data_IF_988054214291
#
_entry.id   IF_988054214291
#
_cell.length_a   1.000
_cell.length_b   1.000
_cell.length_c   1.000
_cell.angle_alpha   90.00
_cell.angle_beta   90.00
_cell.angle_gamma   90.00
#
_symmetry.space_group_name_H-M   'P 1'
#
loop_
_entity.id
_entity.type
_entity.pdbx_description
1 polymer ?
#
# COMPACT_ATOMS: atom_id res chain seq x y z
N UNK A 1 -3.74 -17.36 13.64
CA UNK A 1 -3.26 -16.97 11.80
C UNK A 1 -4.40 -15.69 11.74
N UNK A 2 -3.58 -14.88 10.94
CA UNK A 2 -4.28 -13.51 11.02
C UNK A 2 -4.29 -13.29 9.02
N UNK A 3 -5.78 -12.97 9.08
CA UNK A 3 -5.99 -13.03 7.42
C UNK A 3 -5.80 -11.45 6.96
N UNK A 4 -5.37 -11.98 5.64
CA UNK A 4 -4.83 -10.60 5.14
C UNK A 4 -5.25 -10.22 3.44
N UNK A 5 -5.67 -9.76 3.01
CA UNK A 5 -6.31 -9.21 1.97
C UNK A 5 -5.93 -8.16 1.44
N UNK A 6 -5.36 -7.90 -0.19
CA UNK A 6 -5.13 -7.41 -1.03
C UNK A 6 -5.84 -7.18 -2.26
N UNK A 7 -6.25 -5.66 -2.68
CA UNK A 7 -7.36 -5.48 -3.51
C UNK A 7 -6.60 -4.51 -4.15
N UNK A 8 -6.18 -5.24 -5.40
CA UNK A 8 -5.02 -4.87 -6.73
C UNK A 8 -6.20 -4.72 -7.61
N UNK A 9 -6.28 -3.65 -8.16
CA UNK A 9 -7.26 -2.82 -9.26
C UNK A 9 -6.81 -1.99 -9.93
N UNK A 10 -7.17 -1.56 -10.87
CA UNK A 10 -7.26 -0.07 -11.87
C UNK A 10 -8.31 0.93 -11.68
N UNK A 11 -8.03 2.18 -10.57
CA UNK A 11 -8.67 3.17 -10.51
C UNK A 11 -9.22 3.90 -11.76
N UNK A 12 -10.58 4.09 -11.79
CA UNK A 12 -10.90 5.10 -12.74
C UNK A 12 -10.37 6.53 -12.49
N UNK A 13 -9.93 7.11 -13.62
CA UNK A 13 -9.16 8.43 -13.39
C UNK A 13 -10.42 9.33 -12.93
N UNK A 14 -10.00 10.24 -11.80
CA UNK A 14 -10.55 10.91 -11.41
C UNK A 14 -12.52 10.83 -10.73
N UNK A 15 -12.57 9.41 -11.05
CA UNK A 15 -14.20 8.94 -10.86
C UNK A 15 -14.22 8.44 -9.46
N UNK A 16 -14.04 9.28 -8.59
CA UNK A 16 -14.24 8.66 -6.97
C UNK A 16 -14.66 7.95 -6.36
N UNK A 17 -15.88 7.96 -6.55
CA UNK A 17 -17.55 7.08 -6.39
C UNK A 17 -17.46 5.52 -7.12
N UNK A 18 -16.90 5.79 -7.95
CA UNK A 18 -16.78 4.77 -9.37
C UNK A 18 -15.55 3.48 -8.27
N UNK A 19 -14.84 4.37 -8.13
CA UNK A 19 -13.83 2.93 -7.52
C UNK A 19 -14.11 2.61 -5.88
N UNK A 20 -14.76 4.00 -5.19
CA UNK A 20 -15.18 3.42 -4.02
C UNK A 20 -16.42 2.60 -4.11
N UNK A 21 -16.82 2.39 -5.06
CA UNK A 21 -17.96 0.63 -5.39
C UNK A 21 -16.92 -0.42 -5.61
N UNK A 22 -16.13 -0.23 -6.99
CA UNK A 22 -15.11 -1.56 -6.84
C UNK A 22 -14.56 -1.48 -5.42
N UNK A 23 -13.85 -0.92 -4.68
CA UNK A 23 -13.16 -1.66 -3.10
C UNK A 23 -14.41 -2.71 -2.70
N UNK A 24 -16.08 -1.85 -2.19
CA UNK A 24 -16.93 -2.33 -1.93
C UNK A 24 -17.24 -3.46 -2.65
N UNK A 25 -17.32 -3.76 -3.79
CA UNK A 25 -17.26 -4.90 -4.58
C UNK A 25 -16.58 -6.20 -4.27
N UNK A 26 -15.07 -5.55 -4.03
CA UNK A 26 -14.33 -6.87 -4.06
C UNK A 26 -14.08 -7.08 -2.62
N UNK A 27 -14.56 -6.38 -1.76
CA UNK A 27 -14.74 -6.58 -0.13
C UNK A 27 -16.10 -7.74 -0.42
N UNK A 28 -17.01 -7.59 -0.70
CA UNK A 28 -18.32 -8.12 -0.85
C UNK A 28 -17.66 -9.84 -1.33
N UNK A 29 -17.22 -10.21 -2.34
CA UNK A 29 -16.56 -11.58 -2.84
C UNK A 29 -15.62 -11.62 -1.70
N UNK A 30 -15.12 -11.58 -1.01
CA UNK A 30 -14.39 -12.41 0.11
C UNK A 30 -14.76 -12.07 1.49
N UNK A 31 -16.21 -11.81 1.79
CA UNK A 31 -16.79 -11.72 2.59
C UNK A 31 -17.05 -13.17 3.92
N UNK A 32 -16.75 -13.83 3.38
CA UNK A 32 -16.39 -15.61 3.69
C UNK A 32 -15.36 -15.52 4.44
N UNK A 33 -14.51 -14.85 4.05
CA UNK A 33 -13.16 -15.08 4.51
C UNK A 33 -12.42 -14.44 5.91
N UNK A 34 -12.23 -14.30 6.63
CA UNK A 34 -11.33 -13.90 8.31
C UNK A 34 -10.58 -12.66 7.50
N UNK A 35 -11.10 -11.41 7.40
CA UNK A 35 -10.24 -10.01 7.37
C UNK A 35 -9.95 -9.76 8.54
N UNK A 36 -8.87 -9.69 8.79
CA UNK A 36 -8.04 -8.67 9.91
C UNK A 36 -7.66 -7.92 9.68
N UNK A 37 -6.84 -7.87 7.77
CA UNK A 37 -6.46 -6.51 7.76
C UNK A 37 -6.71 -6.82 6.08
N UNK A 38 -7.07 -5.40 5.68
CA UNK A 38 -7.68 -4.94 3.76
C UNK A 38 -6.69 -3.87 3.78
N UNK A 39 -5.78 -3.92 2.19
CA UNK A 39 -5.10 -3.21 1.85
C UNK A 39 -5.51 -2.43 0.35
N UNK A 40 -5.27 -1.23 0.06
CA UNK A 40 -5.79 -0.66 -0.88
C UNK A 40 -4.70 -0.27 -1.67
N UNK A 41 -4.10 0.12 -3.10
CA UNK A 41 -3.43 1.09 -3.61
C UNK A 41 -3.12 2.15 -3.65
N UNK A 42 -2.02 2.49 -3.67
CA UNK A 42 -1.88 4.20 -3.57
C UNK A 42 -2.79 4.88 -4.72
N UNK A 43 -3.25 6.23 -4.41
CA UNK A 43 -4.63 6.72 -5.25
C UNK A 43 -5.24 5.69 -5.31
N UNK A 44 -5.95 5.30 -4.84
CA UNK A 44 -7.19 3.98 -4.96
C UNK A 44 -8.30 4.97 -5.52
N UNK A 45 -8.35 5.68 -5.00
CA UNK A 45 -10.12 6.62 -5.17
C UNK A 45 -9.83 7.56 -6.74
N UNK A 46 -8.40 8.30 -7.28
CA UNK A 46 -8.56 9.10 -8.00
C UNK A 46 -7.55 8.49 -9.21
N UNK A 47 -6.82 7.52 -8.96
CA UNK A 47 -5.87 7.09 -9.71
C UNK A 47 -4.89 8.11 -9.70
N UNK A 48 -4.08 7.64 -10.96
CA UNK A 48 -2.88 8.95 -11.29
C UNK A 48 -3.19 10.22 -12.39
N UNK A 49 -3.74 11.14 -11.39
CA UNK A 49 -3.94 12.58 -12.41
C UNK A 49 -3.90 13.68 -11.63
N UNK A 50 -2.71 14.38 -12.08
CA UNK A 50 -2.49 15.53 -11.17
C UNK A 50 -3.96 16.50 -11.09
N UNK A 51 -4.71 16.58 -12.37
CA UNK A 51 -5.81 17.48 -12.18
C UNK A 51 -6.94 16.78 -11.06
N UNK A 52 -7.40 15.65 -10.72
CA UNK A 52 -7.67 15.13 -9.66
C UNK A 52 -7.32 15.26 -8.27
N UNK A 53 -5.68 15.63 -8.21
CA UNK A 53 -4.95 15.99 -7.22
C UNK A 53 -5.20 17.64 -6.34
N UNK A 54 -5.26 17.97 -7.54
CA UNK A 54 -5.32 19.74 -7.36
C UNK A 54 -6.68 19.80 -7.11
N UNK A 55 -7.83 19.65 -8.08
CA UNK A 55 -9.46 19.78 -8.06
C UNK A 55 -10.10 18.85 -6.94
N UNK A 56 -9.56 18.17 -6.30
CA UNK A 56 -10.44 17.32 -5.35
C UNK A 56 -9.63 16.35 -4.19
N UNK A 57 -9.33 17.03 -3.78
CA UNK A 57 -8.41 16.85 -2.52
C UNK A 57 -9.20 16.40 -1.39
N UNK A 58 -8.95 15.64 -0.43
CA UNK A 58 -9.78 15.57 0.82
C UNK A 58 -9.11 16.29 2.11
N UNK A 59 -9.53 16.74 2.70
CA UNK A 59 -9.42 18.12 4.17
C UNK A 59 -8.28 16.56 4.73
N UNK A 60 -8.32 17.17 5.92
CA UNK A 60 -7.10 16.38 7.11
C UNK A 60 -7.92 15.18 7.66
N UNK A 61 -9.02 14.95 7.76
CA UNK A 61 -9.37 13.65 7.88
C UNK A 61 -9.94 12.40 6.79
N UNK A 62 -9.68 12.67 5.65
CA UNK A 62 -9.59 12.11 4.74
C UNK A 62 -11.00 12.39 4.13
N UNK A 63 -11.87 13.06 4.49
CA UNK A 63 -13.07 13.80 4.01
C UNK A 63 -14.25 12.58 3.63
N UNK A 64 -15.01 12.90 2.21
CA UNK A 64 -15.99 11.54 2.10
C UNK A 64 -15.38 10.35 1.68
N UNK A 65 -14.44 10.43 1.27
CA UNK A 65 -13.58 8.90 0.88
C UNK A 65 -12.74 8.26 2.12
N UNK A 66 -12.28 8.71 2.77
CA UNK A 66 -12.22 8.08 3.59
C UNK A 66 -13.38 8.05 4.84
N UNK A 67 -14.16 8.75 5.33
CA UNK A 67 -15.58 8.38 5.92
C UNK A 67 -16.39 7.23 5.35
N UNK A 68 -16.01 6.65 3.92
CA UNK A 68 -16.86 5.66 3.38
C UNK A 68 -16.24 4.53 3.38
N UNK A 69 -14.57 4.89 3.78
CA UNK A 69 -13.30 3.33 4.09
C UNK A 69 -13.80 2.82 5.30
N UNK A 70 -14.35 3.78 6.05
CA UNK A 70 -14.66 3.70 7.29
C UNK A 70 -16.24 3.02 7.96
N UNK A 71 -16.99 3.16 7.02
CA UNK A 71 -18.24 2.51 7.19
C UNK A 71 -18.32 0.79 6.32
N UNK A 72 -16.77 0.77 5.59
CA UNK A 72 -16.58 -0.54 4.90
C UNK A 72 -15.72 -1.39 5.83
N UNK A 73 -14.76 -0.65 6.55
CA UNK A 73 -14.10 -1.22 7.49
C UNK A 73 -15.04 -1.78 8.91
N UNK A 74 -16.18 -1.14 9.45
CA UNK A 74 -16.93 -1.46 10.10
C UNK A 74 -17.98 -2.38 9.72
N UNK A 75 -18.38 -2.47 8.39
CA UNK A 75 -19.44 -3.09 8.20
C UNK A 75 -19.11 -4.66 7.67
N UNK A 76 -17.43 -4.69 7.30
CA UNK A 76 -16.84 -6.19 7.30
C UNK A 76 -15.83 -6.56 8.49
N UNK A 77 -16.05 -5.88 9.53
CA UNK A 77 -15.46 -5.80 10.45
C UNK A 77 -13.83 -6.72 10.33
N UNK A 78 -13.26 -5.59 10.16
CA UNK A 78 -11.65 -5.60 9.37
C UNK A 78 -10.84 -4.43 9.05
N UNK A 79 -9.59 -4.44 9.90
CA UNK A 79 -8.45 -3.52 9.85
C UNK A 79 -8.49 -2.48 8.11
N UNK A 80 -8.38 -1.64 7.73
CA UNK A 80 -7.99 -1.08 6.37
C UNK A 80 -6.80 -0.36 6.26
N UNK A 81 -5.86 -0.41 5.85
CA UNK A 81 -4.99 0.40 5.42
C UNK A 81 -5.54 1.39 4.07
N UNK A 82 -6.07 2.00 4.01
CA UNK A 82 -6.99 2.80 3.45
C UNK A 82 -6.45 3.35 1.82
N UNK A 83 -4.93 2.76 0.76
CA UNK A 83 -4.43 3.16 0.03
C UNK A 83 -4.09 4.75 0.66
N UNK A 84 -4.12 5.68 -0.64
CA UNK A 84 -3.91 6.48 -0.54
C UNK A 84 -4.81 7.68 -1.17
N UNK A 85 -4.87 8.39 -0.63
CA UNK A 85 -6.16 9.53 -0.86
C UNK A 85 -4.97 11.09 -0.55
N UNK A 86 -5.29 11.98 -2.14
CA UNK A 86 -4.25 13.37 -1.57
C UNK A 86 -5.29 14.20 -0.80
N UNK A 87 -4.52 14.40 0.27
CA UNK A 87 -4.82 15.54 1.48
C UNK A 87 -4.63 16.86 1.50
N UNK A 88 -5.16 17.39 1.53
CA UNK A 88 -5.30 19.22 2.06
C UNK A 88 -5.26 19.20 3.53
N UNK A 89 -3.94 19.92 3.37
CA UNK A 89 -3.46 20.52 5.09
C UNK A 89 -2.82 21.42 5.40
N UNK A 90 -3.29 23.10 5.13
CA UNK A 90 -2.34 24.08 5.67
C UNK A 90 -1.78 24.50 4.30
N UNK A 91 -3.05 24.37 3.22
CA UNK A 91 -2.98 24.82 1.90
C UNK A 91 -1.21 23.89 0.84
N UNK A 92 -1.02 22.93 1.71
CA UNK A 92 -0.25 21.86 0.92
C UNK A 92 -1.36 20.57 0.67
N UNK A 93 -0.74 19.86 -0.30
CA UNK A 93 -0.71 18.80 -0.81
C UNK A 93 -0.02 17.36 0.10
N UNK A 94 -0.70 16.66 0.56
CA UNK A 94 0.11 15.77 1.12
C UNK A 94 -0.06 14.14 0.38
N UNK A 95 0.34 13.18 -0.32
CA UNK A 95 -0.10 11.62 -0.89
C UNK A 95 -0.28 11.13 0.62
N UNK A 96 -1.23 10.94 1.39
CA UNK A 96 -1.66 10.05 2.80
C UNK A 96 -2.26 8.95 2.41
N UNK A 97 -1.99 7.97 3.71
CA UNK A 97 -2.09 6.71 3.59
C UNK A 97 -2.80 6.59 5.51
N UNK A 98 -4.27 6.89 5.19
CA UNK A 98 -5.32 6.36 6.86
C UNK A 98 -5.40 5.05 6.86
N UNK A 99 -5.22 4.82 8.53
CA UNK A 99 -5.32 3.28 9.33
C UNK A 99 -6.61 3.37 9.92
N UNK A 100 -7.20 2.30 9.59
CA UNK A 100 -8.83 2.15 10.14
C UNK A 100 -8.94 1.01 10.86
N UNK A 101 -9.47 1.21 12.19
CA UNK A 101 -9.79 0.14 12.49
C UNK A 101 -10.91 -0.98 12.30
N UNK A 102 -11.34 -2.04 12.63
CA UNK A 102 -12.36 -2.93 12.41
C UNK A 102 -13.76 -2.07 12.59
N UNK A 103 -13.47 -1.11 13.55
CA UNK A 103 -14.25 -0.78 14.74
C UNK A 103 -15.25 1.02 13.68
N UNK A 104 -14.34 0.88 12.16
CA UNK A 104 -14.17 2.50 11.39
C UNK A 104 -14.13 3.78 12.08
N UNK A 105 -13.16 3.83 12.90
CA UNK A 105 -12.38 4.85 13.58
C UNK A 105 -10.88 4.43 12.93
N UNK A 106 -10.27 5.84 12.32
CA UNK A 106 -8.87 6.39 11.94
C UNK A 106 -8.24 6.54 13.15
N UNK A 107 -7.21 5.54 13.15
CA UNK A 107 -6.42 5.17 13.87
C UNK A 107 -5.13 6.25 13.85
N UNK A 108 -4.50 6.20 13.21
CA UNK A 108 -3.35 7.01 12.65
C UNK A 108 -3.30 7.27 11.11
N UNK A 109 -2.32 7.97 10.26
CA UNK A 109 -2.15 8.51 9.36
C UNK A 109 -0.96 8.54 8.96
N UNK A 110 -0.26 8.22 7.80
CA UNK A 110 1.21 8.37 7.21
C UNK A 110 1.12 8.99 5.94
N UNK A 111 1.71 10.47 5.81
CA UNK A 111 2.08 11.14 5.01
C UNK A 111 3.46 10.72 4.21
N UNK A 112 3.68 10.57 2.70
CA UNK A 112 4.73 10.53 1.95
C UNK A 112 6.01 10.81 2.65
N UNK A 113 6.42 10.14 2.52
CA UNK A 113 7.95 11.25 2.95
C UNK A 113 9.13 11.33 1.77
N UNK A 114 9.22 10.30 0.76
CA UNK A 114 9.74 10.19 -0.31
C UNK A 114 8.40 10.22 -1.08
N UNK A 115 9.17 11.26 -2.30
CA UNK A 115 8.50 11.72 -3.48
C UNK A 115 8.87 11.33 -4.63
N UNK A 116 8.25 10.64 -5.77
CA UNK A 116 8.83 10.40 -7.21
C UNK A 116 9.24 11.40 -7.81
N UNK A 117 10.35 11.95 -7.51
CA UNK A 117 10.69 13.31 -8.61
C UNK A 117 12.17 12.66 -9.96
N UNK A 118 11.88 11.82 -9.90
CA UNK A 118 12.96 10.91 -11.28
C UNK A 118 12.58 9.73 -13.20
N UNK A 119 12.83 10.00 -13.36
CA UNK A 119 12.58 9.46 -14.76
C UNK A 119 11.27 9.93 -15.32
N UNK A 120 11.38 11.56 -15.20
CA UNK A 120 9.46 11.74 -15.43
C UNK A 120 8.43 11.88 -14.33
N UNK A 121 8.85 11.42 -13.48
CA UNK A 121 8.25 11.49 -12.52
C UNK A 121 8.55 13.34 -11.60
N UNK A 122 7.37 13.71 -11.37
CA UNK A 122 7.20 15.07 -10.84
C UNK A 122 6.42 15.33 -9.68
N UNK A 123 6.16 14.34 -8.91
CA UNK A 123 5.27 14.27 -7.45
C UNK A 123 5.65 15.52 -6.91
N UNK A 124 6.67 15.72 -6.50
CA UNK A 124 7.09 17.25 -5.49
C UNK A 124 6.82 18.59 -6.36
N UNK A 125 6.46 18.72 -7.39
CA UNK A 125 5.60 19.84 -7.89
C UNK A 125 4.53 20.33 -7.72
N UNK A 126 3.91 19.18 -6.91
CA UNK A 126 2.34 19.05 -6.55
C UNK A 126 2.07 18.99 -4.80
N UNK A 127 2.84 17.79 -4.83
CA UNK A 127 2.61 17.13 -3.50
C UNK A 127 4.12 17.57 -2.71
N UNK A 128 3.67 17.96 -1.49
CA UNK A 128 4.72 17.89 -0.04
C UNK A 128 5.17 16.88 0.20
N UNK A 129 6.52 16.51 0.93
CA UNK A 129 6.50 15.56 1.88
C UNK A 129 5.90 15.50 3.12
N UNK A 130 5.83 14.59 3.68
CA UNK A 130 5.47 14.08 4.80
C UNK A 130 6.88 14.13 6.20
N UNK A 131 6.69 14.11 6.89
CA UNK A 131 8.29 14.19 7.99
C UNK A 131 8.46 13.19 9.05
N UNK A 132 7.12 11.71 9.57
CA UNK A 132 6.72 10.81 10.83
C UNK A 132 6.78 9.93 9.86
N UNK A 133 7.58 8.84 10.17
CA UNK A 133 7.29 7.55 10.34
C UNK A 133 6.52 6.99 11.13
N UNK A 134 5.55 6.36 10.97
CA UNK A 134 4.31 5.79 11.41
C UNK A 134 4.30 4.33 11.12
N UNK A 135 3.98 3.42 13.01
CA UNK A 135 3.62 2.37 13.21
C UNK A 135 1.94 2.49 13.93
N UNK A 136 1.35 1.46 14.14
CA UNK A 136 0.56 1.60 14.45
C UNK A 136 0.05 -0.10 15.06
N UNK A 137 -0.47 -0.22 16.69
CA UNK A 137 -1.14 -1.20 16.79
C UNK A 137 -2.19 -1.61 16.76
N UNK A 138 -2.43 -2.76 15.36
CA UNK A 138 -3.47 -3.18 15.70
C UNK A 138 -3.91 -4.20 16.38
N UNK A 139 -5.25 -4.75 16.61
CA UNK A 139 -5.49 -5.96 17.36
C UNK A 139 -4.94 -6.97 17.47
N UNK A 140 -4.37 -7.34 16.13
CA UNK A 140 -3.84 -8.77 16.17
C UNK A 140 -2.37 -8.49 16.06
N UNK A 141 -1.46 -7.48 15.46
CA UNK A 141 -0.15 -6.52 15.21
C UNK A 141 0.11 -5.47 14.78
N UNK A 142 2.05 -5.12 15.19
CA UNK A 142 2.32 -4.12 15.21
C UNK A 142 2.27 -3.69 13.58
N UNK A 143 1.75 -2.60 12.45
CA UNK A 143 1.91 -2.67 11.70
C UNK A 143 3.17 -1.39 11.54
N UNK A 144 3.73 -0.97 10.04
CA UNK A 144 4.62 0.13 9.93
C UNK A 144 4.12 0.17 8.51
N UNK A 145 3.99 1.58 7.90
CA UNK A 145 3.40 2.08 6.92
C UNK A 145 4.50 2.93 6.00
N UNK A 146 4.35 2.38 4.91
CA UNK A 146 4.98 3.23 3.54
C UNK A 146 4.53 3.33 2.76
N UNK A 147 4.90 3.85 1.40
CA UNK A 147 4.14 4.44 0.27
C UNK A 147 5.29 4.39 -0.86
N UNK A 148 4.88 3.49 -1.74
CA UNK A 148 5.41 3.25 -3.01
C UNK A 148 6.63 3.62 -3.42
N UNK A 149 7.48 4.94 -3.88
CA UNK A 149 8.64 5.17 -4.20
C UNK A 149 9.39 5.31 -2.68
N UNK A 150 9.16 4.75 -1.37
CA UNK A 150 9.53 4.75 -0.14
C UNK A 150 10.37 3.55 -0.14
N UNK A 151 9.95 2.80 -0.51
CA UNK A 151 10.42 1.30 -0.97
C UNK A 151 12.25 1.14 -1.30
N UNK A 152 12.69 2.48 -2.21
CA UNK A 152 13.73 2.77 -2.49
C UNK A 152 15.07 3.38 -1.26
N UNK A 153 14.27 3.43 0.21
CA UNK A 153 14.94 4.27 0.98
C UNK A 153 15.31 2.79 1.64
N UNK A 154 16.12 1.76 2.15
CA UNK A 154 16.20 0.86 3.06
C UNK A 154 15.64 1.32 4.79
N UNK A 155 16.52 2.53 5.00
CA UNK A 155 16.71 3.19 5.87
C UNK A 155 15.01 3.41 6.84
N UNK A 156 14.32 3.77 6.36
CA UNK A 156 12.99 3.86 6.39
C UNK A 156 12.31 2.57 7.04
N UNK A 157 12.41 1.25 6.44
CA UNK A 157 12.22 0.32 6.58
C UNK A 157 13.10 -0.19 7.63
N UNK A 158 14.18 -0.04 8.60
CA UNK A 158 14.58 -0.14 9.16
C UNK A 158 14.16 0.08 10.56
N UNK A 159 14.15 1.76 10.26
CA UNK A 159 13.35 1.94 11.32
C UNK A 159 11.66 2.23 11.86
N UNK A 160 11.12 1.70 10.81
CA UNK A 160 10.16 0.61 11.01
C UNK A 160 9.50 -0.57 12.08
N UNK A 161 10.99 -0.94 11.86
CA UNK A 161 11.14 -2.26 12.32
C UNK A 161 11.75 -1.99 13.57
N UNK A 162 13.12 -1.11 13.97
CA UNK A 162 12.86 -0.60 15.61
C UNK A 162 12.26 0.13 16.13
N UNK A 163 11.38 0.57 15.47
CA UNK A 163 9.60 1.07 16.25
C UNK A 163 8.91 -0.16 16.83
N UNK A 164 9.02 -1.63 16.07
CA UNK A 164 8.67 -2.45 16.28
C UNK A 164 7.71 -3.15 15.50
N UNK A 165 7.53 -2.35 14.51
CA UNK A 165 6.61 -2.90 13.50
C UNK A 165 6.80 -4.83 12.81
N UNK A 166 5.80 -5.73 13.16
CA UNK A 166 5.87 -6.94 12.73
C UNK A 166 5.17 -7.14 11.06
N UNK A 167 4.51 -6.37 10.48
CA UNK A 167 4.18 -6.04 9.38
C UNK A 167 4.63 -4.87 8.76
N UNK A 168 4.92 -4.95 7.47
CA UNK A 168 4.78 -3.61 6.43
C UNK A 168 4.15 -3.68 5.68
N UNK A 169 3.56 -2.19 5.60
CA UNK A 169 1.96 -2.31 4.56
C UNK A 169 2.66 -1.13 3.79
N UNK A 170 2.76 -1.50 2.20
CA UNK A 170 2.94 -0.57 1.56
C UNK A 170 1.99 -0.10 0.35
N UNK A 171 0.92 0.28 0.39
CA UNK A 171 0.36 1.17 -0.99
C UNK A 171 1.01 1.27 -1.74
N UNK A 172 1.11 0.78 -3.06
CA UNK A 172 1.47 1.62 -4.48
C UNK A 172 0.73 1.99 -5.75
N UNK A 173 1.35 2.57 -6.74
CA UNK A 173 1.57 2.95 -7.81
C UNK A 173 2.81 2.78 -8.93
N UNK A 174 3.12 1.61 -9.06
CA UNK A 174 4.46 1.45 -9.34
C UNK A 174 3.93 1.12 -10.72
N UNK A 175 4.38 2.57 -11.45
CA UNK A 175 4.67 2.66 -13.24
C UNK A 175 5.93 1.80 -13.92
N UNK A 176 5.13 2.41 -15.09
CA UNK A 176 6.46 2.07 -16.46
C UNK A 176 5.78 2.66 -17.72
N UNK A 177 6.32 3.22 -18.82
CA UNK A 177 6.57 3.71 -20.25
C UNK A 177 5.37 2.60 -20.36
N UNK A 178 4.25 2.81 -21.40
CA UNK A 178 3.55 1.92 -21.89
C UNK A 178 4.31 1.33 -22.93
N UNK A 179 5.56 1.71 -23.80
CA UNK A 179 6.70 0.79 -24.61
C UNK A 179 7.24 -0.28 -23.67
N UNK A 180 7.60 -0.21 -22.34
CA UNK A 180 7.98 -1.18 -21.60
C UNK A 180 6.78 -2.20 -21.10
N UNK A 181 5.75 -1.71 -20.86
CA UNK A 181 4.78 -2.56 -20.50
C UNK A 181 4.19 -3.29 -21.67
N UNK A 182 4.33 -3.26 -22.97
CA UNK A 182 4.06 -3.81 -24.28
C UNK A 182 5.02 -4.88 -24.57
N UNK A 183 5.95 -4.56 -24.52
CA UNK A 183 7.56 -4.97 -24.22
C UNK A 183 7.43 -6.33 -23.57
N UNK A 184 6.96 -7.38 -23.93
CA UNK A 184 6.85 -9.00 -22.60
C UNK A 184 8.48 -8.67 -22.14
N UNK A 185 9.53 -8.92 -22.48
CA UNK A 185 10.62 -8.72 -22.40
C UNK A 185 11.23 -7.41 -21.06
N UNK A 186 10.92 -6.86 -21.31
CA UNK A 186 10.92 -5.36 -20.66
C UNK A 186 10.47 -5.32 -19.32
N UNK A 187 9.23 -5.88 -19.66
CA UNK A 187 7.86 -5.92 -18.26
C UNK A 187 8.51 -7.31 -17.29
N UNK A 188 8.79 -8.36 -17.91
CA UNK A 188 9.36 -9.66 -17.29
C UNK A 188 10.46 -8.87 -16.63
N UNK A 189 11.20 -8.47 -17.16
CA UNK A 189 12.55 -7.90 -15.96
C UNK A 189 12.15 -6.86 -15.38
N UNK A 190 11.09 -5.53 -15.16
CA UNK A 190 10.54 -4.80 -14.40
C UNK A 190 9.99 -5.07 -13.42
N UNK A 191 9.00 -6.34 -13.69
CA UNK A 191 8.70 -7.10 -12.34
C UNK A 191 9.34 -8.12 -11.52
N UNK A 192 10.78 -8.45 -11.88
CA UNK A 192 11.79 -9.28 -11.54
C UNK A 192 12.38 -7.94 -10.39
N UNK A 193 12.90 -6.96 -11.04
CA UNK A 193 13.26 -6.00 -10.06
C UNK A 193 12.15 -5.65 -8.96
N UNK A 194 11.25 -5.44 -9.28
CA UNK A 194 9.97 -5.30 -8.34
C UNK A 194 9.79 -6.13 -7.50
N UNK A 195 9.31 -7.70 -7.93
CA UNK A 195 9.55 -8.68 -6.72
C UNK A 195 11.03 -8.42 -6.00
N UNK A 196 12.37 -8.78 -6.77
CA UNK A 196 13.26 -8.33 -5.65
C UNK A 196 13.56 -7.55 -5.15
N UNK A 197 13.18 -6.05 -5.18
CA UNK A 197 13.20 -5.51 -4.04
C UNK A 197 12.31 -5.32 -2.70
N UNK A 198 10.84 -6.14 -3.13
CA UNK A 198 9.68 -6.21 -2.07
C UNK A 198 10.54 -7.30 -0.99
N UNK A 199 10.68 -8.04 -1.44
CA UNK A 199 11.76 -9.74 -0.90
C UNK A 199 12.69 -8.99 -0.13
N UNK A 200 13.51 -8.22 -0.54
CA UNK A 200 14.62 -7.86 0.36
C UNK A 200 14.14 -7.11 1.48
N UNK A 201 13.27 -6.03 1.09
CA UNK A 201 12.74 -5.86 2.50
C UNK A 201 11.84 -6.30 3.13
N UNK A 202 11.24 -7.23 3.00
CA UNK A 202 10.83 -8.39 4.06
C UNK A 202 11.69 -9.47 5.50
N UNK A 203 12.85 -9.19 4.21
CA UNK A 203 14.06 -10.37 4.93
C UNK A 203 14.96 -9.60 5.97
N UNK A 204 15.35 -8.21 4.69
CA UNK A 204 16.49 -7.61 5.82
C UNK A 204 15.65 -6.71 7.04
N UNK A 205 13.93 -7.04 7.21
CA UNK A 205 13.27 -6.73 8.32
C UNK A 205 12.76 -7.78 9.26
N UNK A 206 12.87 -8.58 8.79
CA UNK A 206 12.61 -9.90 9.40
C UNK A 206 10.85 -9.85 9.49
N UNK A 207 10.06 -9.48 8.60
CA UNK A 207 8.89 -8.68 8.66
C UNK A 207 7.80 -9.64 7.53
N UNK A 208 6.59 -9.54 7.95
CA UNK A 208 5.32 -9.90 6.56
C UNK A 208 5.83 -8.71 5.71
N UNK A 209 5.79 -8.57 4.91
CA UNK A 209 5.69 -7.09 3.72
C UNK A 209 4.77 -7.43 2.37
N UNK A 210 3.55 -6.81 3.12
CA UNK A 210 2.34 -6.70 2.61
C UNK A 210 1.97 -5.71 1.21
N UNK A 211 2.07 -5.63 -0.20
CA UNK A 211 2.20 -4.40 -0.46
C UNK A 211 0.65 -4.37 -1.68
N UNK A 212 0.12 -3.26 -1.71
CA UNK A 212 -0.89 -3.33 -2.52
C UNK A 212 -0.71 -2.44 -3.54
N UNK A 213 -0.81 -3.03 -5.42
CA UNK A 213 -0.57 -1.62 -6.36
C UNK A 213 -1.56 -2.12 -7.43
N UNK A 214 -1.60 -0.97 -8.23
CA UNK A 214 -2.79 -0.63 -9.09
C UNK A 214 -2.19 -1.82 -10.03
N UNK A 215 -2.77 -1.99 -11.21
CA UNK A 215 -2.66 -2.70 -12.36
C UNK A 215 -2.88 -2.03 -13.56
N UNK A 216 -2.74 -2.27 -14.81
CA UNK A 216 -2.88 -2.32 -16.24
C UNK A 216 -2.59 -1.04 -16.68
N UNK A 217 -3.04 -0.98 -17.77
CA UNK A 217 -2.98 0.51 -18.73
C UNK A 217 -3.53 1.65 -17.88
N UNK A 218 -2.73 2.65 -17.24
CA UNK A 218 -3.63 3.97 -16.67
C UNK A 218 -3.88 4.92 -17.12
N UNK A 219 -2.82 5.22 -18.89
CA UNK A 219 -3.14 6.35 -19.44
C UNK A 219 -2.44 5.77 -20.64
N UNK A 220 -2.62 7.11 -21.29
CA UNK A 220 -2.06 6.88 -22.92
C UNK A 220 0.24 6.78 -22.90
N UNK A 221 0.48 7.27 -21.90
CA UNK A 221 1.77 6.79 -21.78
C UNK A 221 2.47 6.39 -20.62
N UNK A 222 1.48 5.35 -19.73
CA UNK A 222 1.64 4.68 -18.51
C UNK A 222 1.04 3.72 -17.72
N UNK A 223 1.73 2.40 -17.29
CA UNK A 223 0.90 1.19 -17.32
C UNK A 223 1.59 0.90 -15.66
N UNK A 224 0.73 0.88 -15.20
CA UNK A 224 0.93 -0.26 -13.24
C UNK A 224 1.63 -1.60 -13.54
N UNK A 225 2.23 -1.94 -13.39
CA UNK A 225 2.83 -3.49 -13.35
C UNK A 225 2.19 -4.24 -12.73
N UNK A 226 1.36 -4.13 -11.83
CA UNK A 226 0.41 -5.18 -10.89
C UNK A 226 1.49 -5.82 -9.99
N UNK A 227 1.29 -7.14 -9.54
CA UNK A 227 2.22 -7.95 -8.72
C UNK A 227 2.28 -7.23 -7.11
N UNK A 228 0.98 -7.14 -6.50
CA UNK A 228 0.74 -7.17 -5.60
C UNK A 228 0.87 -8.05 -4.56
N UNK A 229 1.71 -8.46 -3.47
CA UNK A 229 2.12 -9.80 -2.94
C UNK A 229 2.10 -9.41 -1.48
N UNK A 230 1.77 -10.72 -0.69
CA UNK A 230 2.24 -10.61 0.60
C UNK A 230 3.61 -11.84 0.81
N UNK A 231 4.11 -11.26 1.62
CA UNK A 231 5.67 -11.76 1.37
C UNK A 231 6.04 -12.06 2.93
N UNK A 232 6.26 -13.30 3.21
CA UNK A 232 6.87 -13.74 4.65
C UNK A 232 7.86 -13.01 5.01
N UNK A 233 8.91 -13.35 5.91
CA UNK A 233 9.99 -12.78 6.44
C UNK A 233 11.26 -13.67 6.44
N UNK A 234 10.81 -14.49 5.45
CA UNK A 234 11.61 -15.72 4.69
C UNK A 234 12.13 -15.46 3.27
N UNK A 235 11.59 -14.60 2.52
CA UNK A 235 11.16 -14.23 1.04
C UNK A 235 10.11 -14.75 0.30
N UNK A 236 9.19 -15.87 1.11
CA UNK A 236 8.03 -16.45 0.55
C UNK A 236 7.05 -16.00 -0.17
N UNK A 237 6.69 -15.93 -0.87
CA UNK A 237 5.96 -15.26 -2.20
C UNK A 237 4.23 -15.97 -1.48
N UNK A 238 3.70 -15.83 -0.39
CA UNK A 238 2.26 -16.27 0.11
C UNK A 238 1.23 -16.31 -0.86
N UNK A 239 1.37 -14.84 -2.21
CA UNK A 239 0.23 -14.65 -2.53
C UNK A 239 0.48 -13.43 -3.55
N UNK A 240 0.53 -13.38 -4.92
CA UNK A 240 0.40 -12.46 -5.92
C UNK A 240 -0.30 -12.62 -6.96
N UNK A 241 -0.72 -11.31 -7.40
CA UNK A 241 -1.96 -10.77 -7.95
C UNK A 241 -1.65 -10.77 -9.44
N UNK A 242 -0.20 -10.90 -9.76
CA UNK A 242 0.64 -10.53 -11.29
C UNK A 242 0.01 -9.28 -11.55
N UNK A 243 -0.48 -9.44 -13.04
CA UNK A 243 -1.07 -8.42 -13.75
C UNK A 243 -2.84 -7.91 -14.02
N UNK A 244 -3.48 -9.25 -13.28
CA UNK A 244 -4.77 -8.99 -12.99
C UNK A 244 -5.15 -7.75 -11.80
N UNK A 245 -6.84 -7.75 -12.37
CA UNK A 245 -7.41 -6.82 -11.88
C UNK A 245 -8.28 -8.36 -10.72
N UNK A 246 -7.65 -8.24 -9.18
CA UNK A 246 -8.24 -9.44 -7.95
C UNK A 246 -7.77 -9.09 -6.81
N UNK A 247 -8.78 -10.05 -6.32
CA UNK A 247 -7.83 -10.15 -4.61
C UNK A 247 -7.20 -11.29 -4.29
N UNK A 248 -6.01 -10.51 -3.81
CA UNK A 248 -5.38 -12.07 -3.14
C UNK A 248 -5.09 -11.94 -1.55
N UNK A 249 -5.36 -13.71 -1.04
CA UNK A 249 -5.45 -13.67 0.52
C UNK A 249 -4.40 -14.43 0.55
N UNK A 250 -3.90 -14.31 1.98
CA UNK A 250 -3.19 -15.22 2.40
C UNK A 250 -3.37 -14.84 4.30
N UNK A 251 -3.43 -15.79 5.01
CA UNK A 251 -3.30 -16.57 6.04
C UNK A 251 -1.52 -16.71 6.49
N UNK A 252 -1.79 -15.36 7.12
CA UNK A 252 0.08 -15.17 8.09
C UNK A 252 -0.03 -15.70 9.62
N UNK A 253 1.28 -15.81 10.10
CA UNK A 253 1.52 -16.46 11.61
C UNK A 253 2.64 -15.87 12.05
N UNK A 254 2.03 -14.83 12.95
CA UNK A 254 3.17 -13.86 12.85
C UNK A 254 4.01 -14.35 14.16
N UNK A 255 3.88 -15.78 14.78
CA UNK A 255 4.61 -16.62 15.75
C UNK A 255 6.16 -16.44 14.61
N UNK A 256 5.97 -16.67 13.71
CA UNK A 256 7.28 -16.40 12.53
C UNK A 256 8.42 -15.52 12.12
N UNK A 257 7.83 -14.38 12.82
CA UNK A 257 8.12 -12.97 13.25
C UNK A 257 9.67 -12.79 13.90
N UNK A 258 8.86 -13.47 15.29
CA UNK A 258 9.24 -13.49 16.77
C UNK A 258 10.17 -14.99 16.71
N UNK A 259 10.33 -15.76 16.08
CA UNK A 259 11.23 -16.72 15.97
C UNK A 259 11.91 -16.10 15.12
N UNK A 260 12.16 -15.37 13.83
CA UNK A 260 13.89 -14.83 12.86
C UNK A 260 13.74 -14.39 13.71
N UNK A 261 13.39 -13.35 14.10
CA UNK A 261 14.36 -11.87 15.22
C UNK A 261 14.88 -12.53 16.61
N UNK A 262 13.96 -13.62 17.01
CA UNK A 262 14.73 -14.48 18.60
C UNK A 262 16.02 -14.91 17.80
N UNK A 263 16.56 -15.77 16.38
CA UNK A 263 17.48 -15.81 15.76
C UNK A 263 18.51 -15.43 15.41
N UNK A 264 17.91 -13.99 14.47
CA UNK A 264 18.60 -12.96 13.57
C UNK A 264 18.58 -11.44 14.66
N UNK A 265 19.05 -11.13 15.51
CA UNK A 265 18.84 -9.98 16.75
C UNK A 265 19.51 -8.72 15.62
N UNK A 266 18.63 -8.53 13.83
CA UNK A 266 18.99 -7.34 12.93
C UNK A 266 18.45 -6.24 13.64
N UNK A 267 17.54 -6.03 14.50
CA UNK A 267 17.11 -4.88 15.02
C UNK A 267 18.18 -4.48 16.09
N UNK A 268 19.14 -5.28 16.76
CA UNK A 268 19.88 -4.44 17.69
C UNK A 268 21.26 -4.25 17.66
N UNK A 269 21.77 -4.36 15.91
CA UNK A 269 22.88 -4.13 15.20
C UNK A 269 22.92 -2.45 14.52
N UNK A 270 23.73 -2.08 15.20
CA UNK A 270 23.79 -0.39 14.79
C UNK A 270 24.46 -0.38 13.72
#
# INVERSE_FOLDING_TARGET
>A
MTGILNIQFKPTIGKKDINLKKVEHFLKQNCDKKLDLVVLPEFFSTGIDDKSFINSPEDETGGKTIEFVCKLAKKYNTNIVAGTVIEKYNEKLYNTSFIINRNGEIIDKYRKIHLYNYMGGNEGNIISSGDKLVTVNLDFAKIGIAICFDIRYPQLFKELTKMGAEIIVLPTAWIVPNEVYKDSTSLKYAQEMWIAMNRTRAFDNLVYFVLCNQTKEINSNLSAIGNSMIISPTTEILANAKNEQCTIYADIDLEVVKYYKSIYPITQID
#
